data_IF_664984191228
#
_entry.id   IF_664984191228
#
_cell.length_a   1.000
_cell.length_b   1.000
_cell.length_c   1.000
_cell.angle_alpha   90.00
_cell.angle_beta   90.00
_cell.angle_gamma   90.00
#
_symmetry.space_group_name_H-M   'P 1'
#
loop_
_entity.id
_entity.type
_entity.pdbx_description
1 polymer ?
#
# COMPACT_ATOMS: atom_id res chain seq x y z
N UNK A 1 -23.97 -2.41 37.52
CA UNK A 1 -24.59 -2.23 36.31
C UNK A 1 -23.21 -1.59 35.23
N UNK A 2 -22.49 -1.97 34.66
CA UNK A 2 -21.18 -1.23 34.24
C UNK A 2 -21.64 -0.60 32.97
N UNK A 3 -21.65 0.46 32.56
CA UNK A 3 -21.72 1.23 31.14
C UNK A 3 -20.53 0.75 30.21
N UNK A 4 -20.91 0.32 29.35
CA UNK A 4 -19.38 0.50 27.94
C UNK A 4 -18.80 1.69 27.42
N UNK A 5 -17.56 2.25 27.51
CA UNK A 5 -17.32 3.09 27.18
C UNK A 5 -16.93 2.91 25.51
N UNK A 6 -17.46 4.23 25.16
CA UNK A 6 -17.14 4.37 23.32
C UNK A 6 -16.21 4.64 23.02
N UNK A 7 -15.07 3.82 21.99
CA UNK A 7 -14.21 4.08 21.41
C UNK A 7 -14.51 4.08 20.22
N UNK A 8 -15.17 4.89 19.59
CA UNK A 8 -15.11 5.12 18.19
C UNK A 8 -14.41 6.02 17.20
N UNK A 9 -12.96 5.21 17.05
CA UNK A 9 -12.15 5.86 16.20
C UNK A 9 -13.08 6.07 15.15
N UNK A 10 -12.60 7.59 14.63
CA UNK A 10 -13.06 7.93 13.56
C UNK A 10 -12.09 7.97 12.61
N UNK A 11 -11.80 6.91 11.49
CA UNK A 11 -11.24 6.56 10.54
C UNK A 11 -11.59 7.57 9.65
N UNK A 12 -11.79 9.00 9.43
CA UNK A 12 -11.69 9.75 7.97
C UNK A 12 -10.75 8.60 6.76
N UNK A 13 -12.19 8.36 6.09
CA UNK A 13 -12.21 7.40 5.08
C UNK A 13 -11.07 8.43 4.13
N UNK A 14 -9.81 8.38 4.10
CA UNK A 14 -8.99 9.01 3.15
C UNK A 14 -9.26 8.23 1.88
N UNK A 15 -9.64 8.83 0.58
CA UNK A 15 -9.62 8.44 -0.53
C UNK A 15 -8.09 7.98 -1.22
N UNK A 16 -7.81 7.06 -1.11
CA UNK A 16 -6.13 6.71 -1.56
C UNK A 16 -6.35 7.07 -3.05
N UNK A 17 -5.55 7.38 -3.80
CA UNK A 17 -5.10 7.63 -5.20
C UNK A 17 -4.97 6.25 -5.48
N UNK A 18 -5.75 5.69 -7.32
CA UNK A 18 -5.47 4.30 -7.33
C UNK A 18 -4.45 4.87 -9.09
N UNK A 19 -4.51 3.73 -9.74
CA UNK A 19 -3.29 3.37 -10.73
C UNK A 19 -4.46 3.94 -12.17
N UNK A 20 -3.84 4.02 -12.92
CA UNK A 20 -4.70 4.59 -14.33
C UNK A 20 -5.13 3.53 -15.03
N UNK A 21 -5.02 2.24 -14.89
CA UNK A 21 -5.84 1.30 -15.30
C UNK A 21 -6.56 -0.09 -14.45
N UNK A 22 -5.84 0.27 -13.33
CA UNK A 22 -5.65 -0.70 -12.41
C UNK A 22 -6.28 0.14 -10.93
N UNK A 23 -7.54 -0.17 -10.35
CA UNK A 23 -7.85 -0.22 -9.20
C UNK A 23 -7.24 -0.19 -8.40
N UNK A 24 -7.27 0.74 -6.68
CA UNK A 24 -6.25 0.20 -5.92
C UNK A 24 -6.74 -1.58 -4.79
N UNK A 25 -6.36 -2.53 -4.86
CA UNK A 25 -6.96 -3.22 -3.86
C UNK A 25 -7.10 -3.00 -2.64
N UNK A 26 -7.89 -3.43 -1.70
CA UNK A 26 -8.27 -3.60 -0.47
C UNK A 26 -6.87 -3.28 0.61
N UNK A 27 -6.52 -4.51 0.32
CA UNK A 27 -5.16 -4.93 0.96
C UNK A 27 -3.88 -3.74 1.15
N UNK A 28 -3.60 -3.90 -0.18
CA UNK A 28 -2.57 -2.91 -0.43
C UNK A 28 -3.40 -1.10 0.23
N UNK A 29 -4.68 -0.79 -0.35
CA UNK A 29 -5.24 0.80 0.64
C UNK A 29 -5.20 0.21 1.95
N UNK A 30 -5.29 -0.66 2.55
CA UNK A 30 -4.95 -0.51 3.74
C UNK A 30 -3.65 -0.60 4.37
N UNK A 31 -2.65 -0.90 3.71
CA UNK A 31 -1.07 -0.90 3.65
C UNK A 31 -0.62 0.68 3.74
N UNK A 32 -0.91 1.34 2.52
CA UNK A 32 -0.84 2.52 2.16
C UNK A 32 -1.30 3.62 3.37
N UNK A 33 -2.18 3.22 4.05
CA UNK A 33 -3.02 3.63 5.35
C UNK A 33 -2.60 3.69 6.48
N UNK A 34 -1.16 3.27 6.70
CA UNK A 34 -0.54 2.59 7.92
C UNK A 34 -0.90 1.28 8.53
N UNK A 35 -2.16 0.73 7.90
CA UNK A 35 -2.36 -0.73 8.18
C UNK A 35 -1.53 -1.81 8.39
N UNK A 36 -1.83 -3.14 8.84
CA UNK A 36 -0.86 -4.36 8.62
C UNK A 36 -0.23 -4.29 7.22
N UNK A 37 1.15 -4.59 7.47
CA UNK A 37 1.51 -4.74 5.84
C UNK A 37 1.69 -6.69 5.78
N UNK A 38 1.91 -7.23 6.88
CA UNK A 38 2.03 -8.53 6.53
C UNK A 38 3.22 -8.90 7.63
N UNK A 39 3.28 -10.44 7.97
CA UNK A 39 4.44 -11.46 8.87
C UNK A 39 5.91 -10.06 8.35
N UNK A 40 6.33 -9.92 9.80
CA UNK A 40 8.07 -9.40 9.92
C UNK A 40 7.87 -7.96 9.25
N UNK A 41 6.61 -6.86 9.62
CA UNK A 41 6.55 -5.97 9.44
C UNK A 41 6.61 -5.66 11.18
N UNK A 42 7.25 -4.59 11.58
CA UNK A 42 7.78 -3.87 12.72
C UNK A 42 6.26 -2.78 12.68
N UNK A 43 6.08 -1.91 12.05
CA UNK A 43 4.77 -1.14 11.55
C UNK A 43 5.89 0.22 12.27
N UNK A 44 7.13 0.07 11.91
CA UNK A 44 8.22 1.47 11.98
C UNK A 44 8.61 2.00 10.80
N UNK A 45 8.18 3.63 9.90
CA UNK A 45 8.43 3.83 9.13
C UNK A 45 10.28 4.11 9.03
N UNK A 46 10.67 3.55 7.69
CA UNK A 46 12.18 4.09 7.77
C UNK A 46 12.03 5.28 7.22
N UNK A 47 11.45 6.09 6.72
CA UNK A 47 11.70 7.73 7.23
C UNK A 47 10.66 8.30 7.57
N UNK A 48 10.70 9.87 7.74
CA UNK A 48 9.98 10.91 8.08
C UNK A 48 7.95 10.56 7.47
N UNK A 49 8.19 10.73 6.07
CA UNK A 49 6.69 10.65 5.49
C UNK A 49 6.40 9.47 5.49
N UNK A 50 4.91 9.87 5.87
CA UNK A 50 4.05 8.26 5.63
C UNK A 50 3.83 7.84 4.35
N UNK A 51 3.91 6.70 4.31
CA UNK A 51 3.45 5.93 3.19
C UNK A 51 2.34 6.21 2.26
N UNK A 52 1.26 6.76 2.79
CA UNK A 52 0.10 7.43 2.30
C UNK A 52 1.12 8.77 1.15
N UNK A 53 1.96 9.90 2.04
CA UNK A 53 2.65 10.62 1.31
C UNK A 53 3.38 10.28 0.09
N UNK A 54 4.02 9.34 0.43
CA UNK A 54 4.78 8.63 -0.65
C UNK A 54 4.27 8.18 -2.00
N UNK A 55 2.97 7.52 -1.62
CA UNK A 55 1.95 6.96 -2.74
C UNK A 55 1.53 8.65 -3.60
N UNK A 56 1.21 9.11 -2.85
CA UNK A 56 0.49 10.16 -3.89
C UNK A 56 1.28 11.62 -4.23
N UNK A 57 2.59 11.56 -4.09
CA UNK A 57 3.47 12.04 -4.52
C UNK A 57 4.37 11.20 -5.66
N UNK A 58 3.95 9.97 -6.12
CA UNK A 58 4.31 9.04 -7.29
C UNK A 58 3.05 9.45 -8.16
N UNK A 59 3.67 9.52 -9.64
CA UNK A 59 2.69 9.24 -10.86
C UNK A 59 1.48 8.18 -10.87
N UNK A 60 0.18 8.41 -11.10
CA UNK A 60 -0.63 7.55 -11.46
C UNK A 60 -0.32 6.31 -12.12
N UNK A 61 0.77 6.57 -13.26
CA UNK A 61 1.17 5.40 -13.87
C UNK A 61 2.48 4.96 -12.84
N UNK A 62 3.24 5.60 -11.94
CA UNK A 62 3.86 4.55 -10.92
C UNK A 62 2.96 3.97 -10.28
N UNK A 63 1.62 4.44 -10.02
CA UNK A 63 0.89 3.65 -9.12
C UNK A 63 0.44 2.48 -9.63
N UNK A 64 0.13 2.74 -10.74
CA UNK A 64 -0.34 1.73 -11.89
C UNK A 64 0.79 0.56 -11.70
N UNK A 65 1.85 0.90 -11.90
CA UNK A 65 2.99 -0.54 -11.79
C UNK A 65 2.82 -1.10 -10.69
N UNK A 66 2.56 -0.44 -9.58
CA UNK A 66 2.71 -1.21 -8.21
C UNK A 66 1.40 -2.25 -8.01
N UNK A 67 0.11 -1.45 -8.18
CA UNK A 67 -0.78 -2.02 -8.58
C UNK A 67 -0.95 -3.56 -9.00
N UNK A 68 -0.53 -3.17 -10.25
CA UNK A 68 -0.60 -4.83 -11.40
C UNK A 68 0.30 -5.90 -10.99
N UNK A 69 1.40 -4.98 -9.88
CA UNK A 69 2.73 -5.73 -9.79
C UNK A 69 2.05 -6.70 -8.42
N UNK A 70 1.52 -6.35 -7.46
CA UNK A 70 0.86 -6.69 -6.60
C UNK A 70 -0.29 -7.88 -7.10
N UNK A 71 -1.06 -7.40 -7.79
CA UNK A 71 -2.27 -8.08 -8.26
C UNK A 71 -1.91 -9.47 -9.37
N UNK A 72 -0.75 -9.00 -10.05
CA UNK A 72 -0.06 -10.15 -10.60
C UNK A 72 0.44 -11.67 -9.73
N UNK A 73 0.24 -11.34 -8.42
CA UNK A 73 0.52 -12.47 -7.22
C UNK A 73 -0.28 -13.42 -7.16
N UNK A 74 -0.52 -14.96 -7.60
CA UNK A 74 -1.61 -16.10 -7.38
C UNK A 74 -1.59 -16.33 -6.81
N UNK A 75 -0.37 -16.53 -5.68
CA UNK A 75 -0.67 -17.10 -4.62
C UNK A 75 -0.56 -15.92 -3.33
N UNK A 76 -1.42 -16.23 -2.11
CA UNK A 76 -1.80 -15.68 -1.37
C UNK A 76 -0.65 -14.73 -0.46
N UNK A 77 0.48 -15.55 -0.23
CA UNK A 77 1.88 -15.16 0.43
C UNK A 77 2.78 -14.62 -0.05
N UNK A 78 2.67 -14.43 -1.62
CA UNK A 78 3.66 -13.46 -2.46
C UNK A 78 2.37 -12.31 -2.58
N UNK A 79 1.38 -12.41 -2.22
CA UNK A 79 0.32 -10.98 -2.63
C UNK A 79 0.97 -10.26 -1.33
N UNK A 80 0.92 -10.98 -0.16
CA UNK A 80 1.12 -10.22 1.06
C UNK A 80 2.35 -9.97 1.05
N UNK A 81 3.60 -10.79 0.59
CA UNK A 81 5.17 -10.15 0.46
C UNK A 81 5.05 -8.78 -0.29
N UNK A 82 4.40 -8.70 -1.63
CA UNK A 82 4.19 -7.81 -2.42
C UNK A 82 3.63 -6.48 -2.04
N UNK A 83 3.04 -6.47 -1.17
CA UNK A 83 2.48 -5.22 -0.81
C UNK A 83 2.99 -4.76 0.43
N UNK A 84 3.72 -5.46 1.55
CA UNK A 84 4.66 -5.15 2.23
C UNK A 84 5.86 -4.49 1.61
N UNK A 85 6.32 -4.82 0.69
CA UNK A 85 7.22 -4.45 -0.80
C UNK A 85 6.74 -3.20 -0.92
N UNK A 86 5.84 -3.25 -1.18
CA UNK A 86 5.41 -1.83 -1.61
C UNK A 86 5.30 -0.49 -0.97
N UNK A 87 5.31 -0.85 0.17
CA UNK A 87 5.30 0.13 1.37
C UNK A 87 7.00 0.65 1.73
N UNK A 88 8.13 -0.40 1.48
CA UNK A 88 9.31 -0.48 1.88
C UNK A 88 10.17 0.22 0.39
N UNK A 89 9.73 0.04 -0.65
CA UNK A 89 10.00 0.40 -1.95
C UNK A 89 9.37 2.18 -1.59
N UNK A 90 8.80 2.56 -1.10
CA UNK A 90 7.97 3.75 -1.39
C UNK A 90 8.97 4.45 -0.30
N UNK A 91 8.99 4.19 0.86
CA UNK A 91 10.10 4.49 2.04
C UNK A 91 11.68 4.15 1.51
N UNK A 92 12.11 3.76 0.62
CA UNK A 92 13.57 4.13 0.13
C UNK A 92 13.66 4.63 -1.23
N UNK A 93 12.56 5.44 -1.66
CA UNK A 93 12.54 6.33 -2.86
C UNK A 93 12.05 5.82 -4.16
N UNK A 94 11.72 4.52 -4.16
CA UNK A 94 11.54 3.88 -5.14
C UNK A 94 10.11 4.41 -5.64
N UNK A 95 10.41 4.58 -7.18
CA UNK A 95 8.94 4.68 -7.59
C UNK A 95 8.01 3.73 -8.86
N UNK A 96 8.89 2.64 -8.81
CA UNK A 96 8.31 1.73 -9.45
C UNK A 96 8.87 0.21 -8.96
N UNK A 97 8.18 -1.23 -8.93
CA UNK A 97 8.65 -2.07 -8.47
C UNK A 97 9.79 -2.90 -8.49
N UNK A 98 11.31 -2.70 -7.61
CA UNK A 98 12.37 -3.36 -7.88
C UNK A 98 12.30 -4.86 -8.19
N UNK A 99 12.49 -4.83 -9.61
CA UNK A 99 12.70 -6.69 -9.98
C UNK A 99 10.79 -6.79 -10.94
N UNK A 100 10.31 -5.77 -11.86
CA UNK A 100 8.91 -5.86 -12.11
C UNK A 100 9.77 -5.41 -13.62
N UNK A 101 9.27 -6.07 -14.69
CA UNK A 101 9.59 -6.11 -16.29
C UNK A 101 9.00 -4.64 -16.54
N UNK A 102 7.24 -4.40 -15.60
CA UNK A 102 6.28 -3.30 -16.41
C UNK A 102 4.97 -4.31 -16.52
N UNK A 103 4.21 -3.11 -15.81
CA UNK A 103 2.89 -3.69 -16.38
C UNK A 103 2.30 -3.77 -17.90
N UNK A 104 1.20 -4.98 -18.35
CA UNK A 104 1.17 -5.26 -19.18
C UNK A 104 0.34 -4.52 -20.23
N UNK A 105 -0.58 -3.68 -19.29
CA UNK A 105 -1.43 -2.69 -19.92
C UNK A 105 -1.45 -1.11 -19.74
N UNK A 106 0.08 -0.78 -20.31
CA UNK A 106 0.42 0.43 -20.42
C UNK A 106 0.08 0.99 -21.51
#
# INVERSE_FOLDING_TARGET
>A
MTTPTSSGASSTTAAVSGGVVHELPDDLRAAVLGGPRGDGDDGSPSVSRSVLELWEDITPLARNEFICWVEDAKQSATRARRVRRTCEELEEGKRRPCCWPGCKHR
#
